data_IF_385332915341
#
_entry.id   IF_385332915341
#
_cell.length_a   1.000
_cell.length_b   1.000
_cell.length_c   1.000
_cell.angle_alpha   90.00
_cell.angle_beta   90.00
_cell.angle_gamma   90.00
#
_symmetry.space_group_name_H-M   'P 1'
#
loop_
_entity.id
_entity.type
_entity.pdbx_description
1 polymer ?
#
# COMPACT_ATOMS: atom_id res chain seq x y z
N UNK A 1 -19.03 10.64 -36.45
CA UNK A 1 -20.31 9.94 -36.48
C UNK A 1 -20.21 8.39 -36.70
N UNK A 2 -20.58 7.77 -36.95
CA UNK A 2 -20.04 5.81 -36.71
C UNK A 2 -19.22 5.54 -37.65
N UNK A 3 -19.45 6.10 -39.02
CA UNK A 3 -18.00 5.60 -39.78
C UNK A 3 -16.63 5.65 -39.16
N UNK A 4 -16.86 6.95 -38.40
CA UNK A 4 -15.22 7.54 -37.39
C UNK A 4 -15.49 5.81 -36.68
N UNK A 5 -16.28 5.86 -35.39
CA UNK A 5 -15.90 5.20 -34.86
C UNK A 5 -16.05 3.50 -35.38
N UNK A 6 -16.12 2.78 -36.34
CA UNK A 6 -16.10 1.91 -37.01
C UNK A 6 -14.38 1.84 -37.29
N UNK A 7 -13.47 2.66 -37.86
CA UNK A 7 -12.19 3.03 -37.78
C UNK A 7 -11.06 3.36 -36.33
N UNK A 8 -11.98 3.49 -35.48
CA UNK A 8 -10.81 4.22 -34.34
C UNK A 8 -12.08 4.83 -33.21
N UNK A 9 -10.81 5.74 -32.37
CA UNK A 9 -11.81 6.37 -31.31
C UNK A 9 -12.49 7.52 -31.86
N UNK A 10 -13.40 8.11 -31.51
CA UNK A 10 -14.20 9.28 -31.73
C UNK A 10 -13.84 10.00 -30.78
N UNK A 11 -13.86 11.37 -30.85
CA UNK A 11 -14.04 12.77 -29.93
C UNK A 11 -15.47 12.89 -29.90
N UNK A 12 -16.29 13.26 -28.62
CA UNK A 12 -17.38 13.92 -28.29
C UNK A 12 -17.53 15.18 -28.54
N UNK A 13 -18.07 15.67 -29.32
CA UNK A 13 -17.97 16.84 -30.16
C UNK A 13 -18.72 18.29 -28.67
N UNK A 14 -19.71 17.66 -28.16
CA UNK A 14 -19.86 18.63 -27.33
C UNK A 14 -18.86 18.81 -25.78
N UNK A 15 -17.56 17.80 -26.02
CA UNK A 15 -17.19 17.84 -24.90
C UNK A 15 -15.12 19.05 -25.28
N UNK A 16 -14.20 19.00 -24.37
CA UNK A 16 -13.19 20.05 -24.88
C UNK A 16 -12.16 19.30 -25.98
N UNK A 17 -11.75 19.79 -26.70
CA UNK A 17 -10.82 19.35 -27.52
C UNK A 17 -9.66 18.45 -27.11
N UNK A 18 -9.15 17.38 -27.03
CA UNK A 18 -7.84 16.20 -26.22
C UNK A 18 -6.79 17.04 -26.45
N UNK A 19 -6.64 18.57 -26.49
CA UNK A 19 -5.15 19.06 -26.21
C UNK A 19 -4.84 19.58 -24.64
N UNK A 20 -5.33 18.80 -24.02
CA UNK A 20 -5.32 19.51 -22.58
C UNK A 20 -5.67 20.45 -22.07
N UNK A 21 -5.18 21.17 -21.18
CA UNK A 21 -5.52 22.64 -20.37
C UNK A 21 -6.04 22.51 -19.34
N UNK A 22 -5.97 23.91 -18.54
CA UNK A 22 -6.61 23.76 -17.15
C UNK A 22 -8.15 24.46 -17.65
N UNK A 23 -8.99 23.67 -16.63
CA UNK A 23 -10.30 23.61 -16.93
C UNK A 23 -10.70 23.37 -18.10
N UNK A 24 -10.37 22.16 -18.33
CA UNK A 24 -10.89 21.17 -19.98
C UNK A 24 -11.36 19.50 -19.39
N UNK A 25 -12.20 19.06 -20.11
CA UNK A 25 -12.52 17.86 -19.76
C UNK A 25 -13.20 17.07 -21.48
N UNK A 26 -12.26 16.59 -21.72
CA UNK A 26 -12.13 15.62 -23.22
C UNK A 26 -12.58 14.52 -23.19
N UNK A 27 -13.66 14.33 -24.04
CA UNK A 27 -13.92 13.02 -23.93
C UNK A 27 -14.02 12.19 -25.49
N UNK A 28 -13.52 10.81 -25.21
CA UNK A 28 -13.64 10.15 -26.30
C UNK A 28 -14.39 8.52 -26.37
N UNK A 29 -14.51 8.49 -27.07
CA UNK A 29 -15.23 7.18 -27.22
C UNK A 29 -14.94 6.08 -28.55
N UNK A 30 -15.11 5.33 -28.39
CA UNK A 30 -14.44 4.30 -28.87
C UNK A 30 -15.55 2.84 -28.65
N UNK A 31 -15.40 1.85 -29.79
CA UNK A 31 -16.19 0.73 -29.64
C UNK A 31 -15.26 -0.77 -28.63
N UNK A 32 -16.21 -1.14 -28.22
CA UNK A 32 -15.97 -2.49 -27.30
C UNK A 32 -16.44 -3.91 -28.31
N UNK A 33 -15.28 -4.35 -28.56
CA UNK A 33 -15.68 -6.12 -28.76
C UNK A 33 -15.99 -5.78 -30.32
N UNK A 34 -15.17 -5.11 -31.15
CA UNK A 34 -15.61 -4.81 -32.68
C UNK A 34 -14.44 -5.82 -33.12
N UNK A 35 -14.62 -6.84 -34.18
CA UNK A 35 -14.00 -8.12 -34.42
C UNK A 35 -13.07 -7.62 -35.38
N UNK A 36 -12.51 -6.27 -36.05
CA UNK A 36 -11.60 -5.68 -37.09
C UNK A 36 -10.58 -4.83 -36.43
N UNK A 37 -11.22 -4.92 -34.72
CA UNK A 37 -9.77 -3.51 -33.69
C UNK A 37 -10.30 -3.94 -32.54
N UNK A 38 -9.40 -3.67 -31.28
CA UNK A 38 -9.44 -3.84 -30.76
C UNK A 38 -10.13 -2.73 -29.57
N UNK A 39 -9.80 -1.48 -30.06
CA UNK A 39 -10.06 -0.17 -29.40
C UNK A 39 -10.04 -0.30 -28.38
N UNK A 40 -11.07 -0.26 -27.43
CA UNK A 40 -11.88 0.03 -25.81
C UNK A 40 -11.87 -1.16 -25.63
N UNK A 41 -11.71 -2.47 -26.23
CA UNK A 41 -12.17 -3.88 -25.42
C UNK A 41 -11.87 -4.31 -24.63
N UNK A 42 -10.44 -3.52 -23.36
CA UNK A 42 -9.66 -3.83 -22.58
C UNK A 42 -10.08 -3.03 -21.45
N UNK A 43 -10.76 -1.64 -22.11
CA UNK A 43 -10.81 -0.74 -20.74
C UNK A 43 -11.17 -0.98 -19.40
N UNK A 44 -12.13 -1.95 -19.30
CA UNK A 44 -12.83 -2.75 -17.98
C UNK A 44 -11.66 -3.10 -17.30
N UNK A 45 -10.20 -3.11 -17.84
CA UNK A 45 -9.10 -4.11 -16.90
C UNK A 45 -8.46 -2.63 -16.44
N UNK A 46 -8.70 -1.45 -16.52
CA UNK A 46 -8.05 -0.65 -16.10
C UNK A 46 -8.58 -0.28 -13.96
N UNK A 47 -7.66 0.00 -13.48
CA UNK A 47 -8.04 0.35 -12.29
C UNK A 47 -7.55 1.69 -11.73
N UNK A 48 -8.28 2.00 -10.71
CA UNK A 48 -7.77 3.80 -10.60
C UNK A 48 -5.85 3.18 -10.42
N UNK A 49 -5.24 4.92 -10.41
CA UNK A 49 -3.77 4.94 -10.43
C UNK A 49 -3.22 4.69 -11.94
N UNK A 50 -3.78 3.88 -12.63
CA UNK A 50 -3.12 3.62 -13.68
C UNK A 50 -2.93 4.61 -14.70
N UNK A 51 -2.23 4.85 -15.87
CA UNK A 51 -1.80 5.97 -16.76
C UNK A 51 -2.25 5.54 -18.05
N UNK A 52 -2.73 6.41 -18.95
CA UNK A 52 -3.09 6.20 -20.17
C UNK A 52 -2.63 7.67 -21.16
N UNK A 53 -2.24 7.57 -22.59
CA UNK A 53 -1.46 8.60 -23.07
C UNK A 53 -2.30 9.25 -23.87
N UNK A 54 -2.43 10.16 -24.34
CA UNK A 54 -2.75 10.78 -25.71
C UNK A 54 -1.64 11.29 -26.48
N UNK A 55 -1.76 11.07 -27.55
CA UNK A 55 -0.80 11.20 -28.73
C UNK A 55 -0.77 12.70 -29.06
N UNK A 56 -0.93 13.44 -29.71
CA UNK A 56 -1.34 14.90 -29.97
C UNK A 56 -0.22 15.74 -30.49
N UNK A 57 -0.29 15.47 -32.04
CA UNK A 57 0.90 15.89 -32.59
C UNK A 57 2.13 15.81 -32.11
N UNK A 58 3.06 16.88 -31.57
CA UNK A 58 4.29 16.31 -30.85
C UNK A 58 4.33 16.16 -29.97
N UNK A 59 3.03 16.09 -29.10
CA UNK A 59 3.11 16.14 -27.46
C UNK A 59 2.54 15.10 -27.04
N UNK A 60 2.54 14.07 -25.73
CA UNK A 60 1.94 13.20 -25.06
C UNK A 60 1.12 13.66 -23.77
N UNK A 61 0.27 13.74 -23.66
CA UNK A 61 -0.42 13.99 -22.84
C UNK A 61 -0.57 12.45 -21.59
N UNK A 62 0.11 12.61 -20.52
CA UNK A 62 -0.21 11.62 -19.21
C UNK A 62 -1.56 11.87 -18.82
N UNK A 63 -2.32 11.17 -18.75
CA UNK A 63 -3.91 11.54 -17.72
C UNK A 63 -3.94 9.86 -16.42
N UNK A 64 -3.80 10.29 -15.08
CA UNK A 64 -3.66 9.06 -14.51
C UNK A 64 -5.36 8.61 -14.28
N UNK A 65 -5.79 7.59 -13.87
CA UNK A 65 -7.59 7.78 -13.43
C UNK A 65 -7.26 7.66 -12.50
N UNK A 66 -8.35 8.59 -12.23
CA UNK A 66 -9.18 8.98 -10.39
C UNK A 66 -10.26 8.19 -10.40
N UNK A 67 -11.28 7.93 -11.39
CA UNK A 67 -12.15 7.67 -11.25
C UNK A 67 -13.14 6.67 -12.47
N UNK A 68 -13.47 5.45 -12.14
CA UNK A 68 -14.23 4.37 -13.07
C UNK A 68 -15.73 4.14 -12.74
N UNK A 69 -16.48 4.25 -13.40
CA UNK A 69 -17.95 4.36 -13.02
C UNK A 69 -18.41 3.45 -14.09
N UNK A 70 -19.93 2.99 -13.81
CA UNK A 70 -20.70 2.70 -15.13
C UNK A 70 -22.10 3.09 -14.94
N UNK A 71 -22.51 3.94 -15.95
CA UNK A 71 -23.50 4.45 -16.14
C UNK A 71 -24.39 4.31 -17.06
N UNK A 72 -25.69 5.24 -17.09
CA UNK A 72 -26.62 4.91 -18.38
C UNK A 72 -26.41 5.93 -19.39
N UNK A 73 -26.34 5.40 -20.75
CA UNK A 73 -26.15 6.37 -21.64
C UNK A 73 -26.66 7.64 -21.85
N UNK A 74 -27.69 8.18 -21.17
CA UNK A 74 -28.18 9.24 -20.81
C UNK A 74 -27.46 10.54 -19.40
N UNK A 75 -26.88 9.73 -18.88
CA UNK A 75 -26.48 10.42 -17.39
C UNK A 75 -24.83 10.96 -18.37
N UNK A 76 -24.85 12.32 -18.03
CA UNK A 76 -23.77 13.15 -18.53
C UNK A 76 -22.78 13.57 -17.46
N UNK A 77 -23.25 14.03 -16.20
CA UNK A 77 -23.07 14.51 -14.86
C UNK A 77 -21.42 14.40 -14.41
N UNK A 78 -20.86 13.40 -15.21
CA UNK A 78 -19.69 12.94 -15.05
C UNK A 78 -18.83 13.14 -15.98
N UNK A 79 -19.12 13.85 -17.09
CA UNK A 79 -18.26 14.21 -18.29
C UNK A 79 -18.49 15.85 -18.32
N UNK A 80 -18.63 16.45 -17.23
CA UNK A 80 -18.48 17.60 -17.13
C UNK A 80 -17.28 18.62 -16.82
N UNK A 81 -16.89 19.95 -17.33
CA UNK A 81 -15.90 20.51 -16.93
C UNK A 81 -16.28 20.88 -15.53
N UNK A 82 -14.71 21.00 -14.85
CA UNK A 82 -14.42 20.75 -13.44
C UNK A 82 -13.88 22.26 -13.48
N UNK A 83 -13.55 23.41 -13.05
CA UNK A 83 -13.36 24.49 -12.86
C UNK A 83 -11.50 24.12 -11.95
N UNK A 84 -10.58 24.34 -13.00
CA UNK A 84 -9.08 24.44 -12.35
C UNK A 84 -8.60 22.74 -12.78
N UNK A 85 -9.78 21.79 -13.27
CA UNK A 85 -8.59 20.60 -13.52
C UNK A 85 -8.94 20.13 -15.11
N UNK A 86 -8.18 19.15 -15.61
CA UNK A 86 -7.88 18.63 -16.82
C UNK A 86 -8.05 17.04 -17.16
N UNK A 87 -9.62 16.83 -17.53
CA UNK A 87 -9.53 15.86 -17.16
C UNK A 87 -9.97 14.87 -18.88
N UNK A 88 -9.40 13.73 -19.33
CA UNK A 88 -10.00 13.11 -20.40
C UNK A 88 -10.47 11.49 -19.70
N UNK A 89 -12.23 11.52 -20.31
CA UNK A 89 -13.02 10.62 -20.02
C UNK A 89 -12.66 9.41 -21.33
N UNK A 90 -12.65 8.13 -21.00
CA UNK A 90 -12.49 7.24 -22.27
C UNK A 90 -13.88 6.53 -21.72
N UNK A 91 -14.45 6.70 -22.99
CA UNK A 91 -16.21 6.14 -23.05
C UNK A 91 -16.08 5.31 -23.84
N UNK A 92 -16.95 3.68 -23.29
CA UNK A 92 -17.04 2.46 -24.14
C UNK A 92 -18.46 2.09 -23.51
N UNK A 93 -19.31 1.15 -24.21
CA UNK A 93 -20.08 0.32 -24.16
C UNK A 93 -20.10 -0.85 -23.21
N UNK A 94 -20.99 -1.10 -22.25
CA UNK A 94 -21.23 -2.23 -20.99
C UNK A 94 -22.51 -2.61 -20.89
N UNK A 95 -22.67 -3.92 -20.29
CA UNK A 95 -21.60 -5.11 -20.42
C UNK A 95 -21.16 -5.80 -22.13
N UNK A 96 -20.19 -6.63 -21.82
CA UNK A 96 -19.88 -6.54 -22.97
C UNK A 96 -20.83 -7.33 -24.21
N UNK A 97 -20.66 -6.97 -25.06
CA UNK A 97 -22.30 -7.29 -26.37
C UNK A 97 -23.74 -7.15 -26.10
N UNK A 98 -23.59 -6.61 -24.60
CA UNK A 98 -25.19 -6.32 -24.25
C UNK A 98 -25.70 -4.48 -24.46
N UNK A 99 -24.59 -3.98 -24.14
CA UNK A 99 -24.07 -2.31 -24.37
C UNK A 99 -25.26 -1.65 -23.78
N UNK A 100 -26.28 -1.89 -22.90
CA UNK A 100 -26.75 -0.77 -22.05
C UNK A 100 -26.28 -0.16 -21.43
N UNK A 101 -25.43 0.15 -20.92
CA UNK A 101 -24.77 1.14 -19.85
C UNK A 101 -23.20 1.41 -21.11
N UNK A 102 -22.49 2.92 -19.85
CA UNK A 102 -21.75 3.00 -20.49
C UNK A 102 -20.53 2.69 -19.23
N UNK A 103 -19.57 2.54 -19.49
CA UNK A 103 -18.10 2.53 -18.92
C UNK A 103 -17.32 3.71 -18.91
N UNK A 104 -16.99 4.67 -18.09
CA UNK A 104 -16.09 5.35 -18.00
C UNK A 104 -14.97 5.06 -17.50
N UNK A 105 -14.26 5.68 -17.69
CA UNK A 105 -12.71 5.59 -17.25
C UNK A 105 -11.85 7.08 -17.33
N UNK A 106 -12.26 8.04 -16.02
CA UNK A 106 -11.39 9.52 -16.09
C UNK A 106 -10.26 9.01 -15.97
N UNK A 107 -9.45 10.25 -16.63
CA UNK A 107 -7.81 10.43 -16.06
C UNK A 107 -7.80 11.88 -15.51
N UNK A 108 -7.23 12.12 -14.48
CA UNK A 108 -6.80 13.52 -14.67
C UNK A 108 -5.45 13.61 -14.92
N UNK A 109 -5.44 14.56 -15.33
CA UNK A 109 -3.84 14.71 -15.91
C UNK A 109 -2.43 14.78 -14.89
N UNK A 110 -1.59 14.16 -15.54
CA UNK A 110 -0.14 14.29 -14.29
C UNK A 110 0.58 14.20 -15.51
N UNK A 111 2.27 14.41 -14.96
CA UNK A 111 3.39 14.33 -15.41
C UNK A 111 3.50 13.19 -16.61
N UNK A 112 3.73 13.32 -18.02
CA UNK A 112 4.69 12.58 -18.71
C UNK A 112 5.99 11.96 -18.55
N UNK A 113 5.74 10.62 -17.91
CA UNK A 113 7.81 10.00 -17.71
C UNK A 113 7.55 9.17 -18.81
N UNK A 114 8.54 9.46 -19.75
CA UNK A 114 9.18 8.90 -20.80
C UNK A 114 9.42 7.00 -20.46
N UNK A 115 9.16 6.36 -20.93
CA UNK A 115 9.33 4.91 -20.88
C UNK A 115 10.88 4.69 -20.39
N UNK A 116 11.49 5.21 -20.72
CA UNK A 116 13.15 5.03 -20.76
C UNK A 116 13.64 5.75 -19.47
N UNK A 117 12.87 7.12 -18.61
CA UNK A 117 13.01 7.41 -17.37
C UNK A 117 12.43 6.11 -16.64
N UNK A 118 11.08 5.95 -16.38
CA UNK A 118 10.54 4.50 -15.93
C UNK A 118 11.30 3.65 -15.83
N UNK A 119 12.21 3.38 -16.99
CA UNK A 119 12.83 1.99 -16.74
C UNK A 119 14.03 1.83 -15.77
N UNK A 120 14.49 3.22 -15.94
CA UNK A 120 15.81 3.38 -15.13
C UNK A 120 15.16 3.92 -13.82
N UNK A 121 13.93 4.67 -13.51
CA UNK A 121 13.61 4.61 -12.13
C UNK A 121 13.47 3.58 -11.28
N UNK A 122 12.66 2.59 -12.12
CA UNK A 122 12.30 1.18 -11.63
C UNK A 122 13.74 0.67 -11.22
N UNK A 123 15.45 0.38 -11.95
CA UNK A 123 16.11 -0.17 -11.70
C UNK A 123 16.98 0.08 -10.66
N UNK A 124 17.17 1.40 -10.33
CA UNK A 124 17.01 2.26 -9.28
C UNK A 124 16.96 1.82 -7.79
N UNK A 125 15.24 1.86 -8.41
CA UNK A 125 14.39 1.68 -6.86
C UNK A 125 14.41 -0.07 -6.16
N UNK A 126 14.99 -0.83 -7.68
CA UNK A 126 14.93 -2.25 -7.19
C UNK A 126 16.22 -2.25 -6.70
N UNK A 127 17.19 -1.97 -7.14
CA UNK A 127 18.99 -1.68 -6.35
C UNK A 127 18.85 -1.51 -4.91
N UNK A 128 17.64 -0.38 -5.17
CA UNK A 128 18.00 0.38 -3.73
C UNK A 128 16.99 -0.86 -2.61
N UNK A 129 16.28 -1.36 -2.92
CA UNK A 129 14.80 -2.38 -2.41
C UNK A 129 15.90 -3.62 -1.29
N UNK A 130 16.55 -4.07 -2.64
CA UNK A 130 17.68 -5.67 -2.86
C UNK A 130 18.95 -5.15 -1.32
N UNK A 131 19.43 -3.46 -1.60
CA UNK A 131 20.08 -3.53 -0.86
C UNK A 131 19.94 -3.16 0.90
N UNK A 132 18.46 -2.32 0.90
CA UNK A 132 18.26 -2.57 2.01
C UNK A 132 17.83 -3.62 2.88
N UNK A 133 17.66 -4.70 1.86
CA UNK A 133 16.99 -6.05 2.70
C UNK A 133 18.40 -6.55 2.77
N UNK A 134 19.64 -6.78 1.83
CA UNK A 134 20.34 -7.39 2.09
C UNK A 134 20.74 -6.77 3.30
N UNK A 135 20.71 -5.73 3.86
CA UNK A 135 21.46 -4.86 5.08
C UNK A 135 20.67 -5.55 6.65
N UNK A 136 19.20 -5.33 6.08
CA UNK A 136 18.50 -6.21 7.14
C UNK A 136 19.22 -7.82 7.70
N UNK A 137 18.86 -8.29 6.72
CA UNK A 137 19.32 -9.53 6.24
C UNK A 137 20.65 -9.97 7.08
N UNK A 138 21.72 -9.07 7.24
CA UNK A 138 23.05 -9.29 7.58
C UNK A 138 23.38 -8.71 8.88
N UNK A 139 22.37 -7.73 9.54
CA UNK A 139 22.05 -7.47 10.62
C UNK A 139 21.12 -8.27 11.94
N UNK A 140 20.17 -8.76 11.51
CA UNK A 140 19.42 -9.51 12.00
C UNK A 140 20.03 -10.54 12.62
N UNK A 141 20.85 -11.40 12.39
CA UNK A 141 21.56 -12.65 13.71
C UNK A 141 22.06 -11.50 14.67
N UNK A 142 22.75 -10.78 14.87
CA UNK A 142 23.79 -9.73 15.65
C UNK A 142 22.46 -8.88 16.65
N UNK A 143 21.09 -9.20 15.77
CA UNK A 143 20.32 -8.64 16.84
C UNK A 143 19.42 -9.76 17.82
N UNK A 144 19.43 -10.62 17.02
CA UNK A 144 19.05 -11.99 18.24
C UNK A 144 19.88 -12.51 18.99
N UNK A 145 21.28 -12.38 18.29
CA UNK A 145 22.20 -12.57 19.56
C UNK A 145 22.53 -11.72 20.59
N UNK A 146 22.56 -10.41 20.53
CA UNK A 146 22.24 -9.07 21.31
C UNK A 146 21.05 -9.80 22.62
N UNK A 147 20.03 -9.80 22.31
CA UNK A 147 18.71 -10.12 23.06
C UNK A 147 18.75 -11.23 23.43
N UNK A 148 19.13 -12.15 22.76
CA UNK A 148 19.50 -13.72 24.09
C UNK A 148 20.81 -13.33 25.28
N UNK A 149 21.74 -12.68 24.60
CA UNK A 149 22.64 -12.29 25.42
C UNK A 149 21.76 -11.58 27.03
N UNK A 150 21.47 -10.18 26.02
CA UNK A 150 20.64 -9.60 27.81
C UNK A 150 19.76 -10.36 28.19
N UNK A 151 18.50 -11.31 27.69
CA UNK A 151 17.86 -12.18 28.20
C UNK A 151 18.73 -13.43 29.42
N UNK A 152 19.63 -13.51 28.89
CA UNK A 152 20.27 -14.33 29.51
C UNK A 152 21.10 -13.66 31.43
N UNK A 153 21.44 -12.62 30.83
CA UNK A 153 21.71 -11.97 31.89
C UNK A 153 20.49 -11.45 33.25
N UNK A 154 19.77 -11.03 32.62
CA UNK A 154 18.84 -11.21 33.39
C UNK A 154 18.20 -12.42 34.26
N UNK A 155 18.28 -13.46 33.63
CA UNK A 155 18.05 -14.95 33.74
C UNK A 155 18.87 -14.95 35.38
N UNK A 156 20.21 -14.80 34.77
CA UNK A 156 21.47 -14.84 36.03
C UNK A 156 21.41 -13.94 37.05
N UNK A 157 20.89 -13.10 36.81
CA UNK A 157 20.49 -11.93 38.12
C UNK A 157 19.87 -12.27 39.07
N UNK A 158 18.47 -12.86 38.59
CA UNK A 158 17.39 -13.13 38.80
C UNK A 158 17.71 -14.32 39.53
N UNK A 159 18.46 -15.23 39.00
CA UNK A 159 18.64 -16.50 39.75
C UNK A 159 19.50 -16.49 41.29
N UNK A 160 20.53 -15.86 40.98
CA UNK A 160 21.44 -14.91 41.79
C UNK A 160 20.39 -14.81 43.15
N UNK A 161 18.99 -13.64 43.05
CA UNK A 161 18.68 -12.84 43.63
C UNK A 161 17.80 -14.15 44.73
N UNK A 162 17.43 -14.74 43.78
CA UNK A 162 16.99 -16.08 44.37
C UNK A 162 17.21 -17.01 45.39
N UNK A 163 19.35 -17.40 44.71
CA UNK A 163 19.67 -17.92 45.72
C UNK A 163 20.08 -17.42 47.04
N UNK A 164 20.45 -15.81 47.19
CA UNK A 164 20.33 -14.56 48.28
C UNK A 164 18.88 -14.89 49.11
N UNK A 165 17.56 -15.30 48.66
CA UNK A 165 16.87 -14.61 49.28
C UNK A 165 16.52 -16.17 50.15
N UNK A 166 17.04 -17.01 49.13
CA UNK A 166 17.12 -18.97 50.41
C UNK A 166 17.78 -18.96 51.44
N UNK A 167 18.93 -18.34 51.18
CA UNK A 167 20.26 -18.48 51.69
C UNK A 167 20.09 -17.48 53.20
N UNK A 168 19.15 -16.35 53.01
CA UNK A 168 18.75 -15.45 54.26
C UNK A 168 17.52 -16.63 55.19
N UNK A 169 16.62 -17.34 54.24
CA UNK A 169 15.22 -17.68 54.86
C UNK A 169 16.02 -18.67 56.21
N UNK A 170 17.14 -19.66 55.60
CA UNK A 170 17.57 -20.56 56.31
C UNK A 170 18.69 -20.01 57.54
N UNK A 171 19.06 -19.00 57.20
CA UNK A 171 19.37 -17.74 58.41
C UNK A 171 18.82 -17.86 59.78
N UNK A 172 17.69 -17.28 59.02
CA UNK A 172 16.70 -16.63 59.89
C UNK A 172 15.91 -18.05 61.02
N UNK A 173 15.89 -19.36 60.06
CA UNK A 173 15.29 -20.35 60.77
C UNK A 173 16.30 -20.84 61.46
N UNK A 174 17.55 -20.46 61.74
CA UNK A 174 18.49 -21.51 62.46
C UNK A 174 18.63 -20.47 63.52
N UNK A 175 18.41 -18.91 63.34
CA UNK A 175 17.90 -18.40 64.18
C UNK A 175 17.29 -18.12 65.28
N UNK A 176 15.91 -18.69 64.88
CA UNK A 176 14.59 -18.67 65.10
C UNK A 176 14.99 -20.45 66.13
N UNK A 177 15.27 -21.32 65.88
CA UNK A 177 15.88 -22.69 66.34
C UNK A 177 15.98 -22.53 67.59
N UNK A 178 17.71 -21.47 67.58
CA UNK A 178 18.59 -21.58 68.36
C UNK A 178 17.77 -21.20 69.64
N UNK A 179 17.09 -19.78 69.55
CA UNK A 179 16.36 -19.39 70.29
C UNK A 179 15.10 -19.77 70.99
N UNK A 180 14.60 -21.29 70.26
CA UNK A 180 13.70 -22.17 71.27
C UNK A 180 14.54 -23.07 72.38
N UNK A 181 15.56 -23.35 71.86
CA UNK A 181 16.23 -24.55 72.66
C UNK A 181 17.08 -24.08 74.04
N UNK A 182 17.54 -22.16 73.51
CA UNK A 182 18.14 -21.68 74.67
C UNK A 182 17.06 -21.54 75.78
N UNK A 183 15.46 -21.33 75.37
CA UNK A 183 14.14 -20.79 76.56
C UNK A 183 13.47 -22.10 77.00
N UNK A 184 14.13 -23.52 76.67
CA UNK A 184 14.22 -24.62 76.83
C UNK A 184 14.33 -25.03 77.90
N UNK A 185 15.85 -24.60 77.98
CA UNK A 185 17.13 -25.28 78.62
C UNK A 185 16.85 -24.32 80.26
N UNK A 186 16.41 -22.97 80.20
CA UNK A 186 16.40 -21.76 81.31
C UNK A 186 14.80 -21.98 81.77
N UNK A 187 14.08 -22.88 81.20
CA UNK A 187 12.77 -23.52 81.89
C UNK A 187 13.07 -24.15 82.78
N UNK A 188 13.89 -25.38 82.95
CA UNK A 188 14.41 -26.45 83.64
C UNK A 188 15.38 -26.15 84.77
N UNK A 189 16.06 -25.02 84.95
CA UNK A 189 16.80 -24.95 85.70
C UNK A 189 16.54 -23.76 86.72
N UNK A 190 14.78 -23.40 86.40
CA UNK A 190 14.02 -22.59 87.70
C UNK A 190 13.33 -24.02 88.27
N UNK A 191 12.74 -25.00 88.37
CA UNK A 191 12.25 -25.92 88.72
C UNK A 191 12.83 -27.05 89.29
N UNK A 192 14.11 -26.75 90.33
CA UNK A 192 14.61 -27.86 91.22
C UNK A 192 15.10 -26.29 92.42
#
# INVERSE_FOLDING_TARGET
GEDVLQKGVGHLAESSYPIGGTSTHSVLTGHRGLPSAVLFTDLDKMEEGDVFYLHVLDEVLAYKVDQIKVVLPEETQDIGIVEGKDYCTLVTCTPYAINTHRLLVRGERTEYIPPEELAEQNAVHEVQSQTITKRIVDVWPWLVVSLLIVAGVEGSIFLLIVKRQRSYGDVREKRKKGKRSSRSCNKTRRRK
#
